data_IF_586109570073
#
_entry.id   IF_586109570073
#
_cell.length_a   1.000
_cell.length_b   1.000
_cell.length_c   1.000
_cell.angle_alpha   90.00
_cell.angle_beta   90.00
_cell.angle_gamma   90.00
#
_symmetry.space_group_name_H-M   'P 1'
#
loop_
_entity.id
_entity.type
_entity.pdbx_description
1 polymer ?
#
# COMPACT_ATOMS: atom_id res chain seq x y z
N UNK A 1 -26.81 -25.51 -39.23
CA UNK A 1 -26.44 -23.99 -38.12
C UNK A 1 -26.35 -24.45 -37.11
N UNK A 2 -26.41 -25.98 -36.45
CA UNK A 2 -26.90 -26.33 -34.83
C UNK A 2 -25.40 -26.34 -34.15
N UNK A 3 -24.47 -25.84 -34.55
CA UNK A 3 -23.14 -26.39 -33.95
C UNK A 3 -22.57 -25.41 -33.08
N UNK A 4 -22.81 -24.24 -33.80
CA UNK A 4 -22.41 -22.26 -32.63
C UNK A 4 -23.16 -22.38 -31.67
N UNK A 5 -24.63 -22.86 -31.51
CA UNK A 5 -25.48 -22.80 -29.80
C UNK A 5 -24.93 -23.74 -29.03
N UNK A 6 -24.05 -24.29 -29.51
CA UNK A 6 -23.76 -25.08 -28.23
C UNK A 6 -22.48 -24.99 -27.97
N UNK A 7 -21.59 -23.92 -28.37
CA UNK A 7 -20.20 -23.74 -28.02
C UNK A 7 -19.99 -22.13 -27.23
N UNK A 8 -21.84 -21.60 -26.82
CA UNK A 8 -21.55 -20.53 -26.27
C UNK A 8 -21.87 -20.40 -24.59
N UNK A 9 -22.29 -21.35 -24.55
CA UNK A 9 -22.31 -21.68 -22.61
C UNK A 9 -20.79 -21.81 -22.27
N UNK A 10 -19.57 -22.08 -23.36
CA UNK A 10 -18.16 -22.46 -23.12
C UNK A 10 -17.57 -21.55 -23.25
N UNK A 11 -17.75 -19.88 -23.69
CA UNK A 11 -16.80 -19.40 -23.59
C UNK A 11 -17.11 -18.74 -22.33
N UNK A 12 -15.60 -18.30 -21.85
CA UNK A 12 -15.36 -17.45 -20.41
C UNK A 12 -16.33 -16.07 -20.74
N UNK A 13 -17.18 -16.23 -19.32
CA UNK A 13 -17.51 -14.70 -19.51
C UNK A 13 -16.92 -13.81 -18.80
N UNK A 14 -17.18 -12.52 -19.28
CA UNK A 14 -16.17 -11.72 -19.26
C UNK A 14 -15.72 -11.32 -17.39
N UNK A 15 -14.63 -11.65 -16.99
CA UNK A 15 -14.53 -11.11 -15.88
C UNK A 15 -14.67 -9.88 -15.40
N UNK A 16 -15.93 -9.21 -14.60
CA UNK A 16 -15.73 -7.96 -14.38
C UNK A 16 -15.27 -7.11 -13.43
N UNK A 17 -14.08 -6.57 -14.17
CA UNK A 17 -12.91 -6.01 -14.16
C UNK A 17 -13.10 -4.51 -13.71
N UNK A 18 -12.95 -4.17 -12.25
CA UNK A 18 -13.16 -2.64 -11.46
C UNK A 18 -12.00 -1.90 -12.52
N UNK A 19 -12.18 -0.55 -12.39
CA UNK A 19 -11.12 0.08 -12.58
C UNK A 19 -10.50 0.51 -12.05
N UNK A 20 -9.03 0.57 -13.19
CA UNK A 20 -8.12 0.69 -12.02
C UNK A 20 -7.98 1.94 -11.12
N UNK A 21 -7.61 1.94 -9.89
CA UNK A 21 -7.37 3.24 -9.40
C UNK A 21 -5.86 4.22 -10.05
N UNK A 22 -6.21 5.39 -9.86
CA UNK A 22 -5.46 6.07 -10.79
C UNK A 22 -4.32 6.25 -9.98
N UNK A 23 -3.40 6.71 -10.83
CA UNK A 23 -1.87 7.03 -10.49
C UNK A 23 -2.24 8.51 -8.91
N UNK A 24 -2.04 8.65 -7.67
CA UNK A 24 -2.37 9.31 -7.13
C UNK A 24 -1.23 10.88 -7.53
N UNK A 25 -2.50 11.94 -7.71
CA UNK A 25 -1.55 13.15 -8.21
C UNK A 25 -0.34 13.68 -7.38
N UNK A 26 0.62 13.96 -8.21
CA UNK A 26 1.95 14.49 -7.39
C UNK A 26 2.99 13.07 -7.64
N UNK A 27 2.66 12.15 -7.50
CA UNK A 27 3.26 10.54 -7.50
C UNK A 27 4.37 10.91 -8.24
N UNK A 28 4.40 11.02 -9.73
CA UNK A 28 6.16 11.14 -10.24
C UNK A 28 6.43 12.39 -9.68
N UNK A 29 6.12 13.44 -9.22
CA UNK A 29 6.48 14.79 -8.90
C UNK A 29 7.49 14.53 -7.57
N UNK A 30 7.12 13.90 -6.87
CA UNK A 30 7.61 13.89 -5.08
C UNK A 30 8.46 12.46 -5.79
N UNK A 31 8.91 11.59 -6.96
CA UNK A 31 9.99 10.48 -6.69
C UNK A 31 11.25 11.52 -7.71
N UNK A 32 10.54 12.32 -8.59
CA UNK A 32 11.85 12.81 -9.59
C UNK A 32 12.44 13.64 -8.64
N UNK A 33 11.83 14.10 -7.32
CA UNK A 33 12.13 15.58 -6.56
C UNK A 33 13.03 14.29 -5.28
N UNK A 34 12.87 12.81 -5.24
CA UNK A 34 13.70 12.37 -4.12
C UNK A 34 14.88 12.27 -4.70
N UNK A 35 15.07 12.18 -5.83
CA UNK A 35 16.10 11.29 -7.04
C UNK A 35 16.99 10.16 -6.60
N UNK A 36 16.23 8.97 -6.03
CA UNK A 36 16.92 8.35 -5.66
C UNK A 36 17.48 6.92 -6.58
N UNK A 37 18.00 6.33 -6.22
CA UNK A 37 19.01 5.04 -6.89
C UNK A 37 17.94 4.50 -7.36
N UNK A 38 17.51 3.48 -8.70
CA UNK A 38 16.99 2.66 -9.10
C UNK A 38 16.78 1.60 -7.79
N UNK A 39 17.22 0.99 -7.04
CA UNK A 39 17.49 0.52 -6.15
C UNK A 39 17.42 0.26 -4.73
N UNK A 40 17.01 1.82 -4.98
CA UNK A 40 16.60 2.21 -3.27
C UNK A 40 15.61 1.83 -2.52
N UNK A 41 15.69 0.98 -1.40
CA UNK A 41 14.43 0.39 -0.47
C UNK A 41 13.35 1.93 0.01
N UNK A 42 12.06 1.85 -1.02
CA UNK A 42 11.10 2.74 -0.39
C UNK A 42 10.12 2.54 0.30
N UNK A 43 9.69 3.24 1.19
CA UNK A 43 8.52 2.00 2.57
C UNK A 43 7.29 3.13 1.23
N UNK A 44 6.55 2.87 0.65
CA UNK A 44 5.02 3.79 0.81
C UNK A 44 4.05 3.37 1.37
N UNK A 45 3.23 4.58 1.83
CA UNK A 45 2.15 4.25 2.64
C UNK A 45 1.07 4.67 1.72
N UNK A 46 -0.21 3.83 1.59
CA UNK A 46 -0.53 2.63 1.67
C UNK A 46 0.43 1.35 1.39
N UNK A 47 1.11 0.50 2.18
CA UNK A 47 2.11 -0.89 2.41
C UNK A 47 1.46 -1.51 1.47
N UNK A 48 2.36 -1.67 0.33
CA UNK A 48 2.02 -3.37 -0.62
C UNK A 48 1.49 -4.26 0.44
N UNK A 49 0.38 -4.56 -0.04
CA UNK A 49 -0.14 -6.05 0.42
C UNK A 49 -1.03 -6.27 -0.45
N UNK A 50 -1.47 -7.58 -0.25
CA UNK A 50 -2.42 -8.47 -1.09
C UNK A 50 -3.75 -7.99 -1.01
N UNK A 51 -4.08 -7.34 -0.31
CA UNK A 51 -5.42 -6.58 -0.16
C UNK A 51 -5.25 -4.56 -0.98
N UNK A 52 -4.01 -4.45 -0.49
CA UNK A 52 -3.62 -2.80 -1.21
C UNK A 52 -2.33 -3.34 -2.28
N UNK A 53 -2.49 -3.44 -3.65
CA UNK A 53 -1.75 -4.09 -4.62
C UNK A 53 -1.30 -2.53 -5.76
N UNK A 54 -2.11 -1.23 -5.37
CA UNK A 54 -2.28 -0.02 -5.86
C UNK A 54 -0.61 0.50 -5.98
N UNK A 55 -0.28 0.92 -5.02
CA UNK A 55 1.05 0.87 -4.98
C UNK A 55 2.22 0.62 -6.17
N UNK A 56 2.22 -0.97 -6.47
CA UNK A 56 2.85 -1.70 -6.99
C UNK A 56 2.25 -1.45 -8.32
N UNK A 57 1.45 -1.04 -8.45
CA UNK A 57 0.70 -0.88 -10.17
C UNK A 57 1.27 1.06 -10.17
N UNK A 58 0.60 1.68 -9.37
CA UNK A 58 1.75 2.85 -9.76
C UNK A 58 3.20 2.92 -9.84
N UNK A 59 3.60 2.35 -9.10
CA UNK A 59 5.17 2.19 -10.19
C UNK A 59 4.98 1.90 -11.03
N UNK A 60 4.58 0.67 -11.42
CA UNK A 60 4.41 0.07 -12.77
C UNK A 60 4.04 1.10 -13.74
N UNK A 61 3.20 1.90 -13.53
CA UNK A 61 2.53 2.61 -14.68
C UNK A 61 3.35 3.81 -15.00
N UNK A 62 4.21 4.44 -13.85
CA UNK A 62 4.79 5.20 -14.09
C UNK A 62 6.81 5.02 -14.20
N UNK A 63 6.89 4.26 -13.93
CA UNK A 63 8.34 3.42 -14.08
C UNK A 63 9.09 4.39 -12.89
N UNK A 64 8.52 4.67 -11.77
CA UNK A 64 9.42 4.66 -10.92
C UNK A 64 10.78 3.86 -10.31
N UNK A 65 11.58 4.80 -10.04
CA UNK A 65 12.47 3.67 -9.47
C UNK A 65 12.50 3.60 -8.27
N UNK A 66 13.07 2.51 -7.27
CA UNK A 66 12.71 2.21 -6.25
C UNK A 66 12.50 1.05 -5.55
N UNK A 67 12.87 -0.20 -4.53
CA UNK A 67 12.41 -0.82 -4.52
C UNK A 67 11.07 -0.47 -3.24
N UNK A 68 10.07 -1.31 -3.70
CA UNK A 68 8.96 -0.78 -2.57
C UNK A 68 8.86 -1.86 -1.73
N UNK A 69 8.97 -1.49 -0.24
CA UNK A 69 8.94 -2.42 1.04
C UNK A 69 7.32 -2.97 0.90
N UNK A 70 7.66 -4.54 0.96
CA UNK A 70 5.97 -4.90 0.86
C UNK A 70 5.73 -5.08 0.03
N UNK A 71 4.58 -6.07 -0.46
CA UNK A 71 4.10 -6.64 -2.12
C UNK A 71 3.38 -7.76 -1.93
N UNK A 72 3.09 -8.50 -3.27
CA UNK A 72 2.34 -9.05 -2.77
C UNK A 72 3.16 -10.63 -3.97
N UNK A 73 3.85 -11.14 -3.05
CA UNK A 73 4.67 -12.39 -3.03
C UNK A 73 4.89 -13.60 -2.48
N UNK A 74 4.48 -14.40 -2.87
CA UNK A 74 5.16 -16.06 -2.45
C UNK A 74 6.60 -15.73 -1.90
N UNK A 75 6.83 -16.18 -0.46
CA UNK A 75 8.16 -16.53 0.51
C UNK A 75 8.06 -17.20 1.36
N UNK A 76 9.38 -17.36 1.78
CA UNK A 76 9.74 -18.34 3.08
C UNK A 76 8.50 -17.35 4.32
N UNK A 77 7.83 -17.77 5.02
CA UNK A 77 7.63 -17.07 6.40
C UNK A 77 8.67 -17.83 7.54
N UNK A 78 8.61 -16.95 8.56
CA UNK A 78 9.62 -17.39 9.19
C UNK A 78 9.49 -18.87 10.16
N UNK A 79 8.69 -19.33 9.99
CA UNK A 79 8.23 -20.99 9.94
C UNK A 79 8.55 -21.77 9.23
N UNK A 80 9.48 -21.22 7.51
CA UNK A 80 9.54 -22.11 6.84
C UNK A 80 8.53 -22.54 5.38
N UNK A 81 7.24 -22.13 6.02
CA UNK A 81 6.31 -22.13 4.86
C UNK A 81 6.15 -21.08 4.00
N UNK A 82 5.95 -21.76 2.97
CA UNK A 82 5.56 -20.56 1.70
C UNK A 82 3.69 -19.65 2.26
N UNK A 83 4.39 -18.75 2.10
CA UNK A 83 2.69 -17.79 2.07
C UNK A 83 2.59 -16.53 1.20
N UNK A 84 1.24 -16.38 0.78
CA UNK A 84 1.17 -15.10 -0.25
C UNK A 84 0.93 -14.50 0.98
N UNK A 85 1.54 -13.41 0.84
CA UNK A 85 1.38 -11.98 1.74
C UNK A 85 1.04 -12.49 3.43
N UNK A 86 0.82 -10.97 3.82
CA UNK A 86 0.34 -11.19 4.87
C UNK A 86 0.43 -11.45 6.15
N UNK A 87 1.66 -12.91 6.35
CA UNK A 87 2.12 -13.05 7.77
C UNK A 87 3.60 -12.80 7.66
N UNK A 88 4.02 -11.81 6.50
CA UNK A 88 5.28 -10.98 6.35
C UNK A 88 4.90 -9.68 6.80
N UNK A 89 4.15 -9.24 6.56
CA UNK A 89 4.05 -7.56 6.60
C UNK A 89 4.01 -7.48 8.03
N UNK A 90 5.12 -6.56 8.54
CA UNK A 90 5.36 -6.69 10.30
C UNK A 90 3.98 -5.67 10.33
N UNK A 91 3.92 -5.94 12.06
CA UNK A 91 3.16 -5.07 12.68
C UNK A 91 2.73 -3.65 12.71
N UNK A 92 4.17 -3.20 12.79
CA UNK A 92 4.40 -1.58 11.73
C UNK A 92 3.52 -1.13 10.81
N UNK A 93 3.87 -1.90 9.50
CA UNK A 93 2.98 -1.75 7.97
C UNK A 93 1.53 -1.85 8.31
N UNK A 94 1.09 -2.86 8.80
CA UNK A 94 -0.36 -2.66 9.56
C UNK A 94 -1.07 -1.65 9.77
N UNK A 95 -0.17 -1.26 10.55
CA UNK A 95 -0.18 -0.11 11.60
C UNK A 95 -0.29 0.92 10.62
N UNK A 96 0.66 1.09 10.07
CA UNK A 96 0.50 2.45 8.65
C UNK A 96 -1.21 2.27 7.89
N UNK A 97 -0.60 0.84 7.40
CA UNK A 97 -2.29 1.28 6.53
C UNK A 97 -3.77 1.28 7.52
N UNK A 98 -3.61 0.84 8.40
CA UNK A 98 -4.47 1.31 9.34
C UNK A 98 -4.91 2.98 9.68
N UNK A 99 -3.96 3.34 9.89
CA UNK A 99 -3.84 4.99 9.81
C UNK A 99 -4.07 5.60 8.70
N UNK A 100 -3.60 5.14 7.77
CA UNK A 100 -3.76 5.58 6.42
C UNK A 100 -5.74 5.46 5.93
N UNK A 101 -5.94 4.42 6.64
CA UNK A 101 -7.76 3.87 6.16
C UNK A 101 -8.28 5.18 6.98
N UNK A 102 -8.00 5.52 8.46
CA UNK A 102 -8.59 6.51 9.03
C UNK A 102 -8.43 7.77 8.59
N UNK A 103 -7.28 7.73 8.33
CA UNK A 103 -7.18 9.51 7.34
C UNK A 103 -8.23 9.81 6.28
N UNK A 104 -9.08 9.00 5.66
CA UNK A 104 -9.56 9.23 4.88
C UNK A 104 -9.05 8.79 3.34
N UNK A 105 -7.83 7.80 3.17
CA UNK A 105 -7.19 7.33 2.75
C UNK A 105 -8.18 6.72 1.58
N UNK A 106 -8.50 7.42 0.16
CA UNK A 106 -10.02 6.48 -0.09
C UNK A 106 -9.63 5.21 -0.39
N UNK A 107 -10.53 4.49 0.65
CA UNK A 107 -10.86 3.04 0.11
C UNK A 107 -11.00 2.78 -1.48
N UNK A 108 -10.26 2.42 -2.29
CA UNK A 108 -10.87 2.22 -3.74
C UNK A 108 -12.28 2.33 -3.78
N UNK A 109 -13.43 2.85 -4.79
CA UNK A 109 -14.26 2.90 -4.44
C UNK A 109 -14.91 1.79 -4.43
N UNK A 110 -14.34 0.47 -5.22
CA UNK A 110 -14.63 -0.86 -5.05
C UNK A 110 -14.29 -1.59 -3.42
N UNK A 111 -13.87 -0.99 -2.88
CA UNK A 111 -13.77 -1.76 -1.53
C UNK A 111 -14.77 -0.65 -0.39
N UNK A 112 -14.91 0.60 -1.37
CA UNK A 112 -15.94 1.19 -0.60
C UNK A 112 -17.42 1.34 -0.50
N UNK A 113 -17.79 0.07 -1.38
CA UNK A 113 -18.68 -0.28 -1.96
C UNK A 113 -19.37 -1.46 -0.80
N UNK A 114 -19.50 -1.24 0.53
CA UNK A 114 -20.04 -2.01 1.45
C UNK A 114 -19.42 -2.70 2.31
N UNK A 115 -17.77 -2.25 2.21
CA UNK A 115 -17.03 -2.74 3.20
C UNK A 115 -16.64 -1.56 4.38
N UNK A 116 -16.97 -1.41 5.38
CA UNK A 116 -16.98 -0.42 6.74
C UNK A 116 -15.69 -1.14 7.15
N UNK A 117 -15.14 0.15 7.74
CA UNK A 117 -13.82 0.33 7.98
C UNK A 117 -13.47 -0.68 9.17
N UNK A 118 -14.22 -0.97 10.05
CA UNK A 118 -15.07 -2.12 10.57
C UNK A 118 -15.16 -3.61 10.04
N UNK A 119 -15.16 -4.04 8.52
CA UNK A 119 -14.53 -4.93 7.85
C UNK A 119 -13.58 -5.72 7.68
N UNK A 120 -12.15 -4.59 7.88
CA UNK A 120 -11.00 -4.95 8.21
C UNK A 120 -10.98 -5.65 9.35
N UNK A 121 -11.60 -5.70 10.43
CA UNK A 121 -12.15 -6.36 11.72
C UNK A 121 -13.46 -7.34 11.31
N UNK A 122 -13.46 -8.20 10.68
CA UNK A 122 -13.89 -9.73 10.19
C UNK A 122 -13.61 -10.43 11.62
N UNK A 123 -14.34 -10.85 12.03
CA UNK A 123 -14.05 -11.43 13.02
C UNK A 123 -13.41 -13.24 12.81
N UNK A 124 -12.31 -13.81 12.94
CA UNK A 124 -11.47 -14.16 12.42
C UNK A 124 -10.65 -14.38 11.34
N UNK A 125 -10.65 -13.41 10.47
CA UNK A 125 -9.35 -13.20 9.86
C UNK A 125 -8.36 -11.94 9.86
N UNK A 126 -8.45 -11.19 10.60
CA UNK A 126 -7.05 -10.25 10.72
C UNK A 126 -7.25 -9.92 12.41
N UNK A 127 -6.06 -10.31 12.88
CA UNK A 127 -5.65 -9.84 14.40
C UNK A 127 -6.07 -8.64 14.37
N UNK A 128 -6.51 -8.23 15.43
CA UNK A 128 -6.93 -6.69 15.98
C UNK A 128 -5.63 -6.15 15.35
N UNK A 129 -5.42 -4.61 14.91
CA UNK A 129 -4.38 -3.78 14.39
C UNK A 129 -3.69 -3.06 16.06
N UNK A 130 -2.89 -3.87 16.52
CA UNK A 130 -2.60 -3.37 18.02
C UNK A 130 -1.27 -2.01 17.66
N UNK A 131 -1.74 -0.95 18.32
CA UNK A 131 -0.78 0.44 17.85
C UNK A 131 0.25 0.00 17.90
N UNK A 132 1.49 0.90 17.42
CA UNK A 132 2.91 0.96 17.19
C UNK A 132 3.27 1.86 18.10
N UNK A 133 3.92 1.72 19.00
CA UNK A 133 4.58 3.53 19.66
C UNK A 133 5.49 4.08 18.71
N UNK A 134 5.99 5.20 18.93
CA UNK A 134 6.53 5.84 17.62
C UNK A 134 7.90 5.09 17.81
N UNK A 135 8.50 5.24 19.24
CA UNK A 135 10.12 4.66 19.14
C UNK A 135 10.06 2.83 18.79
N UNK A 136 8.63 1.87 18.77
CA UNK A 136 9.12 1.11 18.23
C UNK A 136 8.34 0.85 16.38
N UNK A 137 7.78 2.21 15.99
CA UNK A 137 7.83 2.51 14.24
C UNK A 137 9.44 3.04 13.64
N UNK A 138 10.21 3.47 14.88
CA UNK A 138 11.61 4.28 14.38
C UNK A 138 12.32 2.57 14.28
N UNK A 139 12.51 1.66 15.28
CA UNK A 139 13.21 0.61 15.33
C UNK A 139 13.20 -0.20 13.93
N UNK A 140 11.46 -0.10 13.15
CA UNK A 140 10.83 -0.82 12.48
C UNK A 140 11.51 -0.12 11.17
N UNK A 141 11.49 1.22 10.81
CA UNK A 141 11.86 1.78 9.89
C UNK A 141 13.00 1.52 10.04
N UNK A 142 14.24 1.58 11.11
CA UNK A 142 15.09 1.63 10.52
C UNK A 142 15.90 0.39 10.19
N UNK A 143 15.00 -0.83 10.79
CA UNK A 143 15.31 -2.57 10.56
C UNK A 143 14.75 -2.62 8.49
N UNK A 144 14.36 -1.98 7.92
CA UNK A 144 13.78 -1.78 6.88
C UNK A 144 14.47 -1.40 6.17
N UNK A 145 15.62 -0.33 6.35
CA UNK A 145 16.83 0.34 5.64
C UNK A 145 16.39 1.00 4.58
N UNK A 146 15.35 1.95 4.67
CA UNK A 146 14.67 2.52 3.53
C UNK A 146 15.65 3.55 3.75
N UNK A 147 15.63 4.27 2.11
CA UNK A 147 15.95 5.72 2.09
C UNK A 147 15.00 6.57 1.60
N UNK A 148 13.67 6.18 1.82
CA UNK A 148 12.89 7.11 1.76
C UNK A 148 10.82 6.83 2.22
N UNK A 149 10.07 7.63 3.21
CA UNK A 149 9.27 6.88 2.94
C UNK A 149 8.27 8.25 1.96
N UNK A 150 7.18 7.63 1.30
CA UNK A 150 6.33 8.43 0.59
C UNK A 150 4.62 7.95 1.14
N UNK A 151 4.03 8.92 1.23
CA UNK A 151 2.65 8.54 1.78
C UNK A 151 2.26 9.42 0.77
N UNK A 152 0.44 8.28 0.08
CA UNK A 152 -0.30 8.86 -0.34
C UNK A 152 -1.01 9.36 0.70
N UNK A 153 -1.30 10.45 0.95
CA UNK A 153 -2.43 11.42 2.46
C UNK A 153 -2.15 12.51 2.08
N UNK A 154 -3.20 13.58 2.58
CA UNK A 154 -3.06 14.92 2.92
C UNK A 154 -2.28 15.12 4.01
N UNK A 155 -1.91 16.20 4.45
CA UNK A 155 -0.73 16.73 5.71
C UNK A 155 -1.54 16.51 6.53
N UNK A 156 -2.57 17.12 6.55
CA UNK A 156 -3.39 17.52 7.49
C UNK A 156 -4.44 16.11 8.25
N UNK A 157 -3.95 15.07 8.02
CA UNK A 157 -4.32 13.84 8.26
C UNK A 157 -3.90 12.93 9.06
N UNK A 158 -4.62 11.81 10.23
CA UNK A 158 -3.92 11.64 11.01
C UNK A 158 -2.74 10.38 10.77
N UNK A 159 -2.31 9.98 9.85
CA UNK A 159 -1.43 9.52 8.71
C UNK A 159 -0.28 10.58 9.04
N UNK A 160 -0.39 11.61 8.43
CA UNK A 160 -0.18 12.74 7.61
C UNK A 160 1.06 13.54 9.41
N UNK A 161 0.05 13.70 9.81
CA UNK A 161 0.69 14.00 11.43
C UNK A 161 1.65 13.16 11.67
N UNK A 162 1.01 11.80 12.17
CA UNK A 162 1.77 11.15 12.80
C UNK A 162 3.16 10.89 12.19
N UNK A 163 3.22 10.68 10.90
CA UNK A 163 4.74 10.82 10.20
C UNK A 163 5.27 11.85 10.34
N UNK A 164 4.82 13.13 10.60
CA UNK A 164 5.39 14.50 10.92
C UNK A 164 6.08 14.55 12.51
N UNK A 165 5.42 13.61 13.16
CA UNK A 165 5.77 13.32 14.33
C UNK A 165 6.95 12.83 14.50
N UNK A 166 7.06 11.38 13.84
CA UNK A 166 8.20 10.29 13.51
C UNK A 166 8.76 11.05 13.33
N UNK A 167 8.98 11.78 11.75
CA UNK A 167 10.14 11.81 10.91
C UNK A 167 10.35 13.17 11.06
N UNK A 168 9.87 14.24 11.40
CA UNK A 168 9.92 15.68 10.81
C UNK A 168 9.03 15.67 9.75
N UNK A 169 8.74 16.96 9.50
CA UNK A 169 8.07 17.83 8.65
C UNK A 169 8.51 17.09 7.12
N UNK A 170 7.78 16.89 5.95
CA UNK A 170 8.09 16.30 4.74
C UNK A 170 8.85 17.18 4.04
N UNK A 171 9.72 16.64 3.08
CA UNK A 171 11.03 17.40 2.49
C UNK A 171 10.45 17.62 1.36
N UNK A 172 9.41 16.66 0.97
CA UNK A 172 8.68 16.78 -0.40
C UNK A 172 7.18 16.94 -0.28
N UNK A 173 6.48 17.48 -0.87
CA UNK A 173 5.13 17.91 -0.96
C UNK A 173 4.44 17.79 -2.55
N UNK A 174 3.76 16.92 -2.69
CA UNK A 174 3.13 16.99 -4.49
C UNK A 174 1.48 16.32 -4.45
N UNK A 175 0.56 17.17 -4.49
CA UNK A 175 -0.92 17.09 -4.31
C UNK A 175 -1.25 16.29 -2.72
N UNK A 176 -1.85 15.21 -2.57
CA UNK A 176 -1.88 14.23 -2.01
C UNK A 176 -0.71 13.59 -1.61
N UNK A 177 0.57 13.71 -1.73
CA UNK A 177 1.95 12.84 -1.46
C UNK A 177 2.63 13.48 -0.85
N UNK A 178 3.14 12.92 0.18
CA UNK A 178 4.08 13.34 0.93
C UNK A 178 5.14 12.42 0.96
N UNK A 179 6.50 12.94 1.48
CA UNK A 179 7.49 12.38 1.14
C UNK A 179 8.56 12.70 2.13
N UNK A 180 9.51 11.82 2.67
CA UNK A 180 10.83 11.90 3.20
C UNK A 180 11.84 11.00 3.39
N UNK A 181 13.02 11.41 3.14
CA UNK A 181 14.49 11.19 3.23
C UNK A 181 14.35 10.03 4.91
N UNK A 182 15.64 9.55 5.01
CA UNK A 182 15.41 8.90 6.22
C UNK A 182 16.58 8.22 6.30
#
# INVERSE_FOLDING_TARGET
SVGVLAVLPILPKPLPVAAATPVPPGWSAVFASLKLPASAPVLVVPVPMSTFTEPLRWQADTGEPGSLVGGYFMGPAWDGRAYIDGNGTPQAGRYLNFLWAESGGGLPAWMGAGIPPSAYTRPGTLAPVKAVSLEQMRAQIAAWRVAAIVAVVRQNSVLGWYLTVLLGPPQVTAGDVLAWRV
#
